data_IF_275838602871
#
_entry.id   IF_275838602871
#
_cell.length_a   1.000
_cell.length_b   1.000
_cell.length_c   1.000
_cell.angle_alpha   90.00
_cell.angle_beta   90.00
_cell.angle_gamma   90.00
#
_symmetry.space_group_name_H-M   'P 1'
#
loop_
_entity.id
_entity.type
_entity.pdbx_description
1 polymer ?
#
# COMPACT_ATOMS: atom_id res chain seq x y z
N UNK A 1 -23.06 -15.36 3.30
CA UNK A 1 -21.89 -15.13 3.68
C UNK A 1 -20.97 -14.43 2.73
N UNK A 2 -20.30 -13.20 3.69
CA UNK A 2 -19.13 -12.37 2.72
C UNK A 2 -18.17 -12.76 2.59
N UNK A 3 -17.42 -13.43 1.85
CA UNK A 3 -16.13 -14.38 2.15
C UNK A 3 -14.91 -12.98 1.40
N UNK A 4 -14.04 -13.25 1.86
CA UNK A 4 -13.05 -12.01 1.54
C UNK A 4 -11.87 -12.99 0.91
N UNK A 5 -11.62 -12.55 -0.44
CA UNK A 5 -10.83 -13.66 -1.64
C UNK A 5 -9.59 -12.54 -1.60
N UNK A 6 -8.25 -12.97 -1.84
CA UNK A 6 -7.25 -11.93 -2.18
C UNK A 6 -7.08 -12.43 -3.61
N UNK A 7 -7.15 -11.85 -4.73
CA UNK A 7 -6.69 -11.85 -5.96
C UNK A 7 -5.65 -11.16 -6.52
N UNK A 8 -4.58 -12.10 -7.37
CA UNK A 8 -3.04 -12.18 -7.48
C UNK A 8 -3.76 -11.04 -9.13
N UNK A 9 -3.20 -10.20 -9.49
CA UNK A 9 -3.45 -9.50 -10.67
C UNK A 9 -2.32 -9.04 -10.78
N UNK A 10 -1.71 -9.19 -12.50
CA UNK A 10 -0.58 -9.13 -13.11
C UNK A 10 -0.80 -7.73 -14.00
N UNK A 11 0.29 -6.92 -13.30
CA UNK A 11 -0.09 -5.65 -13.74
C UNK A 11 1.55 -5.44 -14.74
N UNK A 12 0.89 -4.89 -16.49
CA UNK A 12 1.89 -4.57 -17.22
C UNK A 12 2.14 -3.46 -17.36
N UNK A 13 3.49 -2.55 -17.12
CA UNK A 13 4.19 -1.76 -17.35
C UNK A 13 5.23 -1.49 -18.02
N UNK A 14 5.47 -0.25 -18.66
CA UNK A 14 7.07 -0.13 -19.06
C UNK A 14 7.95 0.71 -18.60
N UNK A 15 9.17 0.35 -18.83
CA UNK A 15 10.09 0.59 -18.02
C UNK A 15 9.95 2.11 -17.05
N UNK A 16 9.20 3.29 -17.53
CA UNK A 16 9.40 4.29 -17.05
C UNK A 16 8.26 4.39 -16.02
N UNK A 17 7.12 3.69 -16.22
CA UNK A 17 6.10 3.27 -15.88
C UNK A 17 6.73 2.47 -14.32
N UNK A 18 7.36 1.31 -14.33
CA UNK A 18 8.26 0.38 -13.48
C UNK A 18 9.18 1.66 -12.88
N UNK A 19 9.59 2.41 -13.47
CA UNK A 19 10.28 3.39 -12.46
C UNK A 19 9.66 4.45 -11.36
N UNK A 20 9.01 4.95 -11.84
CA UNK A 20 7.44 5.56 -11.05
C UNK A 20 6.94 4.82 -10.04
N UNK A 21 6.90 3.45 -10.07
CA UNK A 21 5.89 2.90 -8.94
C UNK A 21 7.07 2.55 -8.24
N UNK A 22 9.07 2.25 -8.57
CA UNK A 22 9.40 2.09 -7.53
C UNK A 22 10.02 2.91 -6.59
N UNK A 23 9.97 4.48 -7.37
CA UNK A 23 10.49 5.31 -6.62
C UNK A 23 9.32 5.59 -5.55
N UNK A 24 8.00 5.49 -5.83
CA UNK A 24 7.02 5.49 -4.71
C UNK A 24 6.92 4.53 -4.09
N UNK A 25 7.38 3.29 -3.94
CA UNK A 25 7.09 2.32 -3.14
C UNK A 25 8.39 2.12 -2.04
N UNK A 26 9.95 3.25 -2.87
CA UNK A 26 10.60 3.71 -1.89
C UNK A 26 10.58 4.80 -1.39
N UNK A 27 9.99 5.93 -1.43
CA UNK A 27 9.68 6.83 -0.76
C UNK A 27 8.35 6.52 0.23
N UNK A 28 7.57 5.60 0.09
CA UNK A 28 6.55 4.42 0.81
C UNK A 28 7.36 4.44 2.05
N UNK A 29 8.32 3.19 1.65
CA UNK A 29 8.92 2.46 2.65
C UNK A 29 9.90 3.41 3.80
N UNK A 30 10.47 4.79 3.14
CA UNK A 30 11.22 5.49 3.89
C UNK A 30 10.39 6.15 4.72
N UNK A 31 9.38 6.76 4.23
CA UNK A 31 8.05 7.06 5.37
C UNK A 31 7.86 5.74 6.12
N UNK A 32 7.97 4.89 6.27
CA UNK A 32 7.28 3.95 6.99
C UNK A 32 8.66 3.72 8.37
N UNK A 33 9.54 3.89 7.75
CA UNK A 33 10.77 4.02 8.26
C UNK A 33 11.40 4.78 9.46
N UNK A 34 10.93 6.23 8.77
CA UNK A 34 10.93 7.26 9.62
C UNK A 34 9.68 7.06 10.71
N UNK A 35 8.27 6.52 10.46
CA UNK A 35 7.43 6.32 11.71
C UNK A 35 7.80 5.19 12.17
N UNK A 36 8.57 4.26 12.33
CA UNK A 36 8.78 3.35 12.98
C UNK A 36 9.82 3.53 14.13
N UNK A 37 10.74 4.53 13.22
CA UNK A 37 11.55 5.11 14.54
C UNK A 37 10.99 6.11 15.40
N UNK A 38 10.07 6.88 15.06
CA UNK A 38 9.78 7.62 16.41
C UNK A 38 8.62 7.03 16.99
N UNK A 39 7.68 5.66 16.24
CA UNK A 39 7.23 4.87 17.34
C UNK A 39 8.26 4.00 18.47
N UNK A 40 9.28 4.00 17.82
CA UNK A 40 10.34 3.65 18.94
C UNK A 40 11.19 4.02 19.96
N UNK A 41 11.63 4.92 19.31
CA UNK A 41 11.92 6.27 20.56
C UNK A 41 10.71 6.86 22.16
N UNK A 42 9.47 6.89 21.00
CA UNK A 42 8.42 7.41 21.94
C UNK A 42 7.81 6.01 22.90
N UNK A 43 7.58 4.95 22.39
CA UNK A 43 7.31 4.29 22.98
C UNK A 43 5.40 3.90 22.78
N UNK A 44 5.07 5.08 22.13
CA UNK A 44 3.64 5.02 21.80
C UNK A 44 2.88 5.11 20.56
N UNK A 45 1.88 3.77 20.49
CA UNK A 45 1.10 3.40 19.26
C UNK A 45 -0.42 4.61 18.92
N UNK A 46 -0.38 6.08 19.91
CA UNK A 46 -1.39 6.51 19.74
C UNK A 46 -1.34 7.34 18.10
N UNK A 47 -2.66 6.69 17.31
CA UNK A 47 -2.27 7.46 16.00
C UNK A 47 -2.75 8.58 15.76
N UNK A 48 -3.22 9.48 16.51
CA UNK A 48 -3.16 10.82 16.36
C UNK A 48 -2.28 11.84 16.91
N UNK A 49 -1.52 11.21 17.86
CA UNK A 49 -0.25 11.59 18.13
C UNK A 49 1.00 11.56 17.37
N UNK A 50 0.73 10.49 16.55
CA UNK A 50 1.98 10.49 15.42
C UNK A 50 1.67 11.01 14.26
N UNK A 51 0.21 10.91 14.22
CA UNK A 51 -0.63 11.81 12.80
C UNK A 51 -0.04 13.55 13.07
N UNK A 52 -0.47 13.78 14.35
CA UNK A 52 -0.18 15.15 14.58
C UNK A 52 1.38 15.80 14.17
N UNK A 53 2.35 14.94 14.41
CA UNK A 53 3.78 15.36 14.74
C UNK A 53 4.21 14.73 13.19
N UNK A 54 3.96 13.66 12.58
CA UNK A 54 4.44 13.11 11.50
C UNK A 54 3.87 12.88 10.03
N UNK A 55 2.69 13.68 9.94
CA UNK A 55 1.71 13.62 8.67
C UNK A 55 2.22 14.87 7.95
N UNK A 56 2.73 15.78 8.47
CA UNK A 56 3.22 17.56 7.56
C UNK A 56 4.62 16.49 6.97
N UNK A 57 5.46 15.88 8.12
CA UNK A 57 6.75 15.63 7.33
C UNK A 57 6.79 14.64 6.47
N UNK A 58 5.65 13.67 6.70
CA UNK A 58 5.64 12.61 5.36
C UNK A 58 5.12 13.36 4.15
N UNK A 59 4.49 14.43 4.08
CA UNK A 59 3.96 15.08 2.93
C UNK A 59 4.82 15.78 2.07
N UNK A 60 6.08 16.66 3.39
CA UNK A 60 6.89 17.33 2.82
C UNK A 60 8.34 16.53 2.35
N UNK A 61 8.60 15.84 3.18
CA UNK A 61 9.75 14.79 3.15
C UNK A 61 9.73 13.85 1.95
N UNK A 62 8.80 13.15 1.54
CA UNK A 62 8.72 12.10 0.83
C UNK A 62 7.47 12.42 -0.62
N UNK A 63 6.84 13.69 -0.40
CA UNK A 63 5.98 14.01 -1.36
C UNK A 63 4.61 12.93 -1.50
N UNK A 64 4.58 11.99 -0.35
CA UNK A 64 3.26 11.24 -1.18
C UNK A 64 1.97 11.79 -0.94
N UNK A 65 1.02 10.88 -1.36
CA UNK A 65 -0.34 11.64 -1.28
C UNK A 65 -1.04 11.40 -0.06
N UNK A 66 -2.27 12.51 0.60
CA UNK A 66 -2.89 12.29 1.85
C UNK A 66 -2.73 10.78 2.10
N UNK A 67 -3.39 10.15 1.28
CA UNK A 67 -4.14 8.52 2.08
C UNK A 67 -2.97 7.64 2.13
N UNK A 68 -1.80 8.17 1.09
CA UNK A 68 -0.49 7.20 1.34
C UNK A 68 -0.17 7.51 2.84
N UNK A 69 0.58 9.11 3.11
CA UNK A 69 1.23 9.31 4.37
C UNK A 69 0.22 8.43 5.63
N UNK A 70 -1.60 8.51 5.46
CA UNK A 70 -1.87 8.17 6.44
C UNK A 70 -1.85 6.45 6.49
N UNK A 71 -1.67 5.62 5.15
CA UNK A 71 -1.31 4.00 5.13
C UNK A 71 0.18 4.27 5.90
N UNK A 72 1.26 5.20 5.69
CA UNK A 72 2.20 4.50 6.39
C UNK A 72 2.16 4.45 7.79
N UNK A 73 1.62 5.67 8.55
CA UNK A 73 1.79 5.84 10.04
C UNK A 73 0.80 4.37 10.36
N UNK A 74 -0.48 3.83 9.48
CA UNK A 74 -1.05 2.86 9.88
C UNK A 74 -0.77 1.56 9.76
N UNK A 75 0.26 1.31 8.52
CA UNK A 75 1.21 0.63 8.61
C UNK A 75 2.13 -0.50 9.67
N UNK A 76 2.76 1.30 9.99
CA UNK A 76 4.01 0.80 11.27
C UNK A 76 3.12 0.86 12.55
N UNK A 77 1.79 1.14 13.04
CA UNK A 77 1.31 1.05 14.03
C UNK A 77 1.08 -0.37 13.90
N UNK A 78 0.53 -0.67 13.12
CA UNK A 78 -0.15 -2.42 13.21
C UNK A 78 0.93 -3.34 12.90
N UNK A 79 2.44 -2.97 12.88
CA UNK A 79 3.54 -3.66 12.68
C UNK A 79 3.90 -4.08 14.24
N UNK A 80 4.14 -2.89 14.66
CA UNK A 80 4.11 -2.82 16.33
C UNK A 80 3.60 -3.52 17.27
N UNK A 81 1.73 -3.69 16.73
CA UNK A 81 1.10 -3.74 17.85
C UNK A 81 1.24 -5.73 17.05
N UNK A 82 1.20 -6.04 16.08
CA UNK A 82 1.59 -6.98 16.32
C UNK A 82 3.01 -8.08 16.57
N UNK A 83 3.77 -7.37 16.96
CA UNK A 83 5.30 -7.56 17.30
C UNK A 83 5.19 -7.82 19.18
N UNK A 84 4.19 -6.83 19.56
CA UNK A 84 4.08 -6.66 20.81
C UNK A 84 3.25 -7.92 21.43
N UNK A 85 1.83 -8.10 20.56
CA UNK A 85 1.55 -9.35 21.00
C UNK A 85 1.81 -10.56 21.36
N UNK A 86 3.14 -10.76 19.59
CA UNK A 86 3.65 -12.04 19.48
C UNK A 86 4.77 -12.25 20.33
N UNK A 87 5.74 -11.00 20.65
CA UNK A 87 7.10 -11.05 21.29
C UNK A 87 7.13 -10.56 22.56
N UNK A 88 5.99 -10.16 23.19
CA UNK A 88 5.72 -8.67 24.21
C UNK A 88 7.10 -7.49 24.28
N UNK A 89 7.83 -7.62 23.54
CA UNK A 89 8.79 -6.42 23.34
C UNK A 89 8.68 -5.73 22.57
N UNK A 90 9.37 -4.48 22.56
CA UNK A 90 9.45 -3.82 21.23
C UNK A 90 10.74 -3.30 20.67
N UNK A 91 10.36 -4.39 19.77
CA UNK A 91 11.50 -4.14 18.67
C UNK A 91 11.15 -3.76 17.42
N UNK A 92 12.24 -3.07 16.94
CA UNK A 92 11.74 -1.74 15.71
C UNK A 92 11.72 -2.78 14.54
N UNK A 93 10.71 -2.43 13.92
CA UNK A 93 9.92 -3.03 12.41
C UNK A 93 11.23 -2.44 11.22
N UNK A 94 11.62 -2.76 10.60
CA UNK A 94 12.59 -2.61 9.17
C UNK A 94 11.74 -2.61 8.28
N UNK A 95 11.48 -1.68 7.48
CA UNK A 95 10.50 -1.48 5.95
C UNK A 95 11.48 -1.45 4.53
N UNK A 96 11.74 -2.30 4.37
CA UNK A 96 12.57 -2.29 2.90
C UNK A 96 11.99 -2.95 2.12
N UNK A 97 11.41 -3.69 1.89
CA UNK A 97 10.35 -4.63 0.69
C UNK A 97 9.33 -3.39 0.19
N UNK A 98 9.77 -3.50 -0.93
CA UNK A 98 9.19 -2.63 -2.50
C UNK A 98 7.93 -2.83 -2.23
N UNK A 99 6.94 -2.09 -1.69
CA UNK A 99 5.51 -2.54 -1.80
C UNK A 99 4.95 -0.93 -1.07
N UNK A 100 3.64 -1.27 -1.67
CA UNK A 100 2.71 -0.27 -1.50
C UNK A 100 1.66 -0.47 -0.97
N UNK A 101 0.82 -0.17 0.34
CA UNK A 101 -0.56 -0.17 1.10
C UNK A 101 -1.46 0.69 0.23
N UNK A 102 -2.61 0.32 -0.32
CA UNK A 102 -3.42 1.17 -1.62
C UNK A 102 -4.92 0.63 -1.00
N UNK A 103 -5.92 2.45 -0.64
CA UNK A 103 -7.02 2.15 -0.34
C UNK A 103 -8.09 2.55 -1.63
N UNK A 104 -9.53 1.64 -1.94
CA UNK A 104 -9.87 1.13 -2.62
C UNK A 104 -10.37 2.52 -2.76
N UNK A 105 -10.59 3.17 -3.96
CA UNK A 105 -11.18 4.60 -4.53
C UNK A 105 -10.35 5.85 -4.35
N UNK A 106 -9.48 5.74 -3.39
CA UNK A 106 -8.28 7.02 -2.79
C UNK A 106 -7.36 6.50 -3.34
N UNK A 107 -6.24 5.91 -3.26
CA UNK A 107 -5.02 5.64 -3.71
C UNK A 107 -5.06 4.70 -5.18
N UNK A 108 -6.35 4.03 -5.05
CA UNK A 108 -6.15 3.11 -6.49
C UNK A 108 -7.83 2.66 -6.83
N UNK A 109 -8.18 2.76 -8.14
CA UNK A 109 -9.14 2.01 -8.92
C UNK A 109 -9.55 1.50 -9.75
N UNK A 110 -9.78 0.35 -10.25
CA UNK A 110 -9.86 -0.82 -11.45
C UNK A 110 -11.38 -0.47 -12.27
N UNK A 111 -10.94 -0.69 -13.46
CA UNK A 111 -12.47 -0.47 -14.28
C UNK A 111 -12.28 -1.97 -14.69
N UNK A 112 -13.04 -2.81 -14.80
CA UNK A 112 -13.82 -4.01 -14.90
C UNK A 112 -13.64 -4.16 -16.36
N UNK A 113 -14.17 -3.38 -16.62
CA UNK A 113 -14.50 -3.71 -18.83
C UNK A 113 -13.33 -3.76 -19.08
N UNK A 114 -12.66 -2.59 -18.99
CA UNK A 114 -11.47 -1.86 -19.80
C UNK A 114 -9.96 -2.73 -19.53
N UNK A 115 -10.12 -3.45 -17.96
CA UNK A 115 -8.53 -4.34 -17.27
C UNK A 115 -7.37 -2.87 -16.90
N UNK A 116 -8.06 -2.14 -17.02
CA UNK A 116 -6.75 -0.80 -16.54
C UNK A 116 -7.13 -0.69 -15.10
N UNK A 117 -6.13 -0.39 -14.00
CA UNK A 117 -6.08 0.01 -13.06
C UNK A 117 -5.40 1.19 -13.20
N UNK A 118 -5.46 1.64 -12.33
CA UNK A 118 -5.34 3.19 -11.93
C UNK A 118 -4.59 3.81 -10.39
N UNK A 119 -3.40 4.20 -10.17
CA UNK A 119 -2.81 4.28 -9.34
C UNK A 119 -2.00 5.69 -8.89
N UNK A 120 -2.16 5.92 -7.34
CA UNK A 120 -1.56 7.29 -7.45
C UNK A 120 0.21 7.37 -7.62
N UNK A 121 0.93 8.17 -7.58
CA UNK A 121 2.39 8.00 -7.35
C UNK A 121 2.70 9.38 -6.97
N UNK A 122 4.11 9.76 -6.79
CA UNK A 122 4.83 10.90 -6.77
C UNK A 122 4.76 11.43 -8.34
N UNK A 123 4.62 10.92 -9.26
CA UNK A 123 3.83 11.59 -10.45
C UNK A 123 2.79 11.92 -10.97
N UNK A 124 2.05 11.55 -9.57
CA UNK A 124 0.55 11.98 -10.06
C UNK A 124 -0.24 10.54 -10.34
N UNK A 125 -1.43 10.71 -10.98
CA UNK A 125 -1.99 9.44 -10.92
C UNK A 125 -1.68 8.42 -12.47
N UNK A 126 -1.51 7.25 -12.67
CA UNK A 126 -1.02 6.94 -13.29
C UNK A 126 -1.95 5.41 -13.90
N UNK A 127 -2.46 5.05 -15.40
CA UNK A 127 -3.10 4.27 -15.73
C UNK A 127 -2.43 2.71 -16.45
N UNK A 128 -2.78 1.79 -15.66
CA UNK A 128 -2.16 0.04 -16.13
C UNK A 128 -3.00 -0.59 -16.99
N UNK A 129 -2.67 -1.27 -17.98
CA UNK A 129 -3.05 -2.54 -17.90
C UNK A 129 -2.74 -3.50 -16.93
N UNK A 130 -4.25 -4.20 -16.48
CA UNK A 130 -3.48 -5.57 -15.87
C UNK A 130 -4.24 -7.01 -16.15
N UNK A 131 -3.51 -8.38 -15.97
CA UNK A 131 -4.55 -9.73 -16.33
C UNK A 131 -5.11 -10.21 -15.14
N UNK A 132 -6.20 -9.85 -15.37
CA UNK A 132 -7.12 -10.55 -14.46
C UNK A 132 -7.20 -12.42 -14.37
N UNK A 133 -6.52 -12.94 -15.88
CA UNK A 133 -6.34 -14.43 -16.06
C UNK A 133 -6.51 -15.45 -14.28
N UNK A 134 -7.13 -16.19 -14.19
CA UNK A 134 -8.14 -16.78 -13.35
C UNK A 134 -8.30 -16.68 -12.15
N UNK A 135 -8.94 -15.09 -12.55
CA UNK A 135 -9.64 -14.43 -11.06
C UNK A 135 -10.98 -13.77 -11.81
N UNK A 136 -11.70 -14.35 -12.91
CA UNK A 136 -12.11 -13.28 -13.74
C UNK A 136 -13.79 -13.33 -13.43
N UNK A 137 -14.23 -14.84 -12.02
CA UNK A 137 -15.33 -14.59 -11.40
C UNK A 137 -15.34 -13.26 -10.42
N UNK A 138 -14.31 -12.82 -9.97
CA UNK A 138 -14.51 -12.23 -8.79
C UNK A 138 -14.12 -10.00 -9.59
N UNK A 139 -14.63 -9.96 -10.90
CA UNK A 139 -15.08 -9.31 -11.30
C UNK A 139 -16.21 -8.99 -12.01
N UNK A 140 -17.28 -9.19 -11.35
CA UNK A 140 -18.52 -8.68 -11.46
C UNK A 140 -19.12 -8.03 -10.93
N UNK A 141 -20.13 -7.17 -10.87
CA UNK A 141 -20.87 -6.07 -10.41
C UNK A 141 -21.06 -6.22 -8.55
N UNK A 142 -21.13 -7.59 -8.42
CA UNK A 142 -21.35 -7.85 -6.63
C UNK A 142 -19.85 -7.98 -6.10
N UNK A 143 -19.14 -8.03 -6.44
CA UNK A 143 -17.82 -7.88 -5.89
C UNK A 143 -17.60 -5.98 -5.68
N UNK A 144 -16.79 -6.27 -4.47
CA UNK A 144 -16.35 -5.29 -3.70
C UNK A 144 -14.79 -4.73 -3.81
N UNK A 145 -14.43 -4.33 -3.89
CA UNK A 145 -12.70 -4.09 -4.35
C UNK A 145 -12.50 -3.22 -2.50
N UNK A 146 -11.32 -3.67 -2.11
CA UNK A 146 -11.15 -3.64 -0.76
C UNK A 146 -9.76 -2.85 -0.62
N UNK A 147 -8.95 -2.78 0.32
CA UNK A 147 -6.98 -2.76 0.27
C UNK A 147 -6.66 -3.24 -0.36
N UNK A 148 -5.92 -3.20 -1.22
CA UNK A 148 -4.73 -3.92 -2.15
C UNK A 148 -3.33 -3.38 -1.77
N UNK A 149 -2.36 -4.51 -1.87
CA UNK A 149 -1.08 -4.38 -2.00
C UNK A 149 -0.27 -4.29 -3.22
N UNK A 150 0.38 -3.28 -3.70
CA UNK A 150 1.13 -3.56 -4.53
C UNK A 150 2.82 -3.74 -4.49
N UNK A 151 3.56 -5.17 -4.73
CA UNK A 151 4.47 -5.60 -4.90
C UNK A 151 5.03 -5.90 -6.14
N UNK A 152 6.54 -5.26 -5.72
CA UNK A 152 7.60 -5.81 -6.71
C UNK A 152 8.05 -7.40 -6.60
N UNK A 153 8.09 -8.17 -7.45
CA UNK A 153 8.56 -8.91 -7.67
C UNK A 153 9.02 -9.52 -9.05
N UNK A 154 10.06 -10.24 -8.11
CA UNK A 154 11.58 -10.53 -9.61
C UNK A 154 11.08 -10.64 -11.41
N UNK A 155 9.92 -11.22 -11.80
CA UNK A 155 9.35 -11.71 -12.74
C UNK A 155 8.07 -10.43 -12.99
N UNK A 156 8.32 -8.90 -13.19
CA UNK A 156 7.45 -8.34 -13.71
C UNK A 156 5.72 -8.64 -13.14
N UNK A 157 5.60 -8.35 -12.10
CA UNK A 157 3.96 -8.66 -11.16
C UNK A 157 4.21 -8.03 -9.97
N UNK A 158 3.38 -7.26 -10.30
CA UNK A 158 2.87 -6.46 -9.55
C UNK A 158 1.52 -6.86 -8.79
N UNK A 159 1.37 -7.07 -8.02
CA UNK A 159 0.00 -8.02 -7.53
C UNK A 159 -0.60 -6.69 -6.73
N UNK A 160 -1.65 -6.71 -6.99
CA UNK A 160 -3.04 -6.19 -6.27
C UNK A 160 -3.84 -7.30 -5.70
N UNK A 161 -4.39 -7.08 -4.19
CA UNK A 161 -4.77 -8.22 -3.42
C UNK A 161 -5.94 -7.55 -2.50
N UNK A 162 -7.27 -7.50 -2.98
CA UNK A 162 -8.45 -8.03 -1.86
C UNK A 162 -9.27 -7.60 -2.75
N UNK A 163 -10.62 -9.01 -2.69
CA UNK A 163 -11.98 -8.78 -2.97
C UNK A 163 -12.72 -9.09 -1.72
N UNK A 164 -13.84 -8.20 -1.43
CA UNK A 164 -14.79 -8.93 -0.51
C UNK A 164 -15.77 -9.33 -1.60
N UNK A 165 -15.98 -10.59 -1.26
CA UNK A 165 -17.62 -11.33 -1.96
C UNK A 165 -18.11 -11.15 -0.98
#
# INVERSE_FOLDING_TARGET
MLQTVTAKLKIVVSDSQKQILLDTMKAYSNACNMVSEFVFEHHDLKRYRIHEELYPLIRERYQLKSQMAESCIRTVVAAYQSILTNQKEWIKPDFQRPQLNLVWNRDYSLKRNADIFSVNTLKGRIKLPFCKKGFEQYFTEECRFGTAKLCHQTRQVLSVCSCHI
#
